data_IF_957968395542
#
_entry.id   IF_957968395542
#
_cell.length_a   1.000
_cell.length_b   1.000
_cell.length_c   1.000
_cell.angle_alpha   90.00
_cell.angle_beta   90.00
_cell.angle_gamma   90.00
#
_symmetry.space_group_name_H-M   'P 1'
#
loop_
_entity.id
_entity.type
_entity.pdbx_description
1 polymer ?
#
# COMPACT_ATOMS: atom_id res chain seq x y z
N UNK A 1 -33.21 24.85 10.62
CA UNK A 1 -32.69 24.04 11.41
C UNK A 1 -31.47 23.87 10.61
N UNK A 2 -30.32 23.84 10.36
CA UNK A 2 -29.75 23.75 9.56
C UNK A 2 -28.60 22.34 9.91
N UNK A 3 -28.98 21.27 8.53
CA UNK A 3 -28.69 20.08 8.70
C UNK A 3 -27.24 19.72 8.04
N UNK A 4 -26.65 19.69 9.34
CA UNK A 4 -24.77 19.76 8.88
C UNK A 4 -24.84 18.73 7.91
N UNK A 5 -24.68 18.62 6.77
CA UNK A 5 -24.14 17.64 5.70
C UNK A 5 -22.66 17.16 6.27
N UNK A 6 -22.56 15.61 7.23
CA UNK A 6 -21.91 14.79 7.24
C UNK A 6 -20.95 14.48 6.17
N UNK A 7 -20.05 15.29 5.46
CA UNK A 7 -19.16 15.14 4.26
C UNK A 7 -18.85 13.45 4.55
N UNK A 8 -18.98 12.90 4.30
CA UNK A 8 -18.26 11.36 4.14
C UNK A 8 -16.93 11.82 3.69
N UNK A 9 -15.76 11.81 4.46
CA UNK A 9 -14.41 11.93 4.20
C UNK A 9 -14.71 10.32 3.71
N UNK A 10 -14.53 10.20 2.26
CA UNK A 10 -13.97 9.43 1.96
C UNK A 10 -12.31 8.80 1.96
N UNK A 11 -11.72 8.20 2.84
CA UNK A 11 -10.03 8.28 2.95
C UNK A 11 -10.40 7.35 1.38
N UNK A 12 -9.61 8.00 0.47
CA UNK A 12 -9.36 7.14 -0.60
C UNK A 12 -8.12 6.74 -0.16
N UNK A 13 -8.63 5.09 0.31
CA UNK A 13 -7.18 4.18 0.60
C UNK A 13 -6.57 4.42 -0.94
N UNK A 14 -5.27 4.85 -0.98
CA UNK A 14 -4.35 5.13 -1.96
C UNK A 14 -4.00 3.71 -2.30
N UNK A 15 -4.45 3.05 -3.41
CA UNK A 15 -3.57 1.60 -3.74
C UNK A 15 -2.22 2.43 -4.40
N UNK A 16 -1.31 1.59 -4.24
CA UNK A 16 -0.09 1.48 -4.54
C UNK A 16 0.37 1.54 -6.06
N UNK A 17 -0.87 1.07 -6.80
CA UNK A 17 -1.49 0.91 -8.34
C UNK A 17 -1.87 2.68 -8.60
N UNK A 18 -2.60 2.95 -7.97
CA UNK A 18 -2.77 4.45 -8.39
C UNK A 18 -2.12 5.33 -8.01
N UNK A 19 -1.17 5.33 -6.99
CA UNK A 19 0.12 6.02 -6.83
C UNK A 19 1.01 6.44 -7.86
N UNK A 20 1.26 5.04 -8.24
CA UNK A 20 2.19 4.63 -9.31
C UNK A 20 1.75 5.30 -10.79
N UNK A 21 0.58 5.08 -11.01
CA UNK A 21 -0.29 5.72 -12.61
C UNK A 21 -0.17 7.25 -12.64
N UNK A 22 -0.01 7.84 -11.27
CA UNK A 22 -0.07 8.90 -11.46
C UNK A 22 1.25 9.98 -11.10
N UNK A 23 2.02 8.73 -10.79
CA UNK A 23 3.64 9.60 -10.57
C UNK A 23 4.14 8.89 -11.99
N UNK A 24 3.76 8.14 -12.61
CA UNK A 24 4.04 7.60 -13.93
C UNK A 24 3.35 8.83 -15.20
N UNK A 25 2.58 9.34 -14.85
CA UNK A 25 1.61 9.89 -15.65
C UNK A 25 2.20 11.64 -15.31
N UNK A 26 2.74 12.23 -14.48
CA UNK A 26 3.16 13.40 -13.94
C UNK A 26 4.44 13.61 -14.18
N UNK A 27 5.44 12.55 -14.54
CA UNK A 27 7.04 12.43 -14.66
C UNK A 27 7.35 12.40 -15.96
N UNK A 28 8.63 12.92 -16.35
CA UNK A 28 9.01 12.47 -17.67
C UNK A 28 9.43 11.07 -17.86
N UNK A 29 9.61 11.13 -19.18
CA UNK A 29 9.79 9.80 -19.26
C UNK A 29 11.70 9.51 -19.28
N UNK A 30 12.08 9.57 -18.05
CA UNK A 30 13.35 9.22 -17.56
C UNK A 30 13.46 8.00 -16.95
N UNK A 31 14.65 7.08 -17.62
CA UNK A 31 14.85 5.76 -17.05
C UNK A 31 15.44 5.97 -15.45
N UNK A 32 15.91 7.07 -15.21
CA UNK A 32 16.60 6.75 -13.17
C UNK A 32 15.31 6.84 -12.88
N UNK A 33 14.29 8.34 -13.11
CA UNK A 33 13.28 8.83 -12.59
C UNK A 33 12.07 7.42 -12.48
N UNK A 34 11.92 6.82 -13.82
CA UNK A 34 10.61 5.65 -13.68
C UNK A 34 11.43 4.39 -12.67
N UNK A 35 12.85 4.15 -12.38
CA UNK A 35 13.18 3.01 -11.76
C UNK A 35 12.98 3.44 -9.87
N UNK A 36 13.51 5.04 -9.59
CA UNK A 36 12.55 5.33 -8.17
C UNK A 36 11.95 5.38 -8.16
N UNK A 37 10.42 5.70 -9.04
CA UNK A 37 9.42 6.09 -8.79
C UNK A 37 8.64 4.33 -8.61
N UNK A 38 9.38 3.27 -9.24
CA UNK A 38 8.65 1.91 -8.97
C UNK A 38 9.26 1.28 -7.79
N UNK A 39 10.57 1.76 -7.55
CA UNK A 39 11.26 1.40 -5.99
C UNK A 39 9.75 1.81 -4.98
N UNK A 40 9.49 2.85 -5.00
CA UNK A 40 8.58 3.18 -4.26
C UNK A 40 7.28 2.82 -4.20
N UNK A 41 6.73 2.29 -5.43
CA UNK A 41 5.35 1.98 -5.68
C UNK A 41 5.81 0.13 -5.06
N UNK A 42 7.21 -0.64 -5.08
CA UNK A 42 7.14 -1.37 -4.25
C UNK A 42 7.08 -1.34 -2.88
N UNK A 43 7.73 -0.48 -2.12
CA UNK A 43 7.68 -0.68 -0.89
C UNK A 43 5.97 0.00 -0.28
N UNK A 44 5.54 0.46 -1.22
CA UNK A 44 3.88 0.72 -0.74
C UNK A 44 3.08 -0.15 -1.03
N UNK A 45 3.77 -1.28 -2.28
CA UNK A 45 2.48 -2.53 -2.01
C UNK A 45 2.89 -3.72 -0.99
N UNK A 46 4.42 -3.27 -0.61
CA UNK A 46 4.70 -4.15 0.72
C UNK A 46 4.17 -3.74 2.04
N UNK A 47 4.04 -2.53 2.38
CA UNK A 47 3.43 -2.04 3.09
C UNK A 47 2.00 -2.39 3.35
N UNK A 48 1.24 -2.45 2.16
CA UNK A 48 0.15 -3.12 1.95
C UNK A 48 -0.35 -4.61 2.12
N UNK A 49 0.72 -5.25 1.95
CA UNK A 49 0.23 -6.99 2.28
C UNK A 49 0.78 -6.64 3.55
N UNK A 50 1.45 -6.07 4.55
CA UNK A 50 1.77 -6.42 5.81
C UNK A 50 0.37 -5.37 6.54
N UNK A 51 -0.27 -4.32 6.19
CA UNK A 51 -1.40 -4.02 7.16
C UNK A 51 -1.99 -4.36 6.80
N UNK A 52 -2.33 -5.28 5.41
CA UNK A 52 -3.55 -6.74 5.20
C UNK A 52 -3.40 -7.88 5.94
N UNK A 53 -2.07 -8.45 6.15
CA UNK A 53 -2.02 -9.07 6.80
C UNK A 53 -1.64 -8.73 8.61
N UNK A 54 -1.87 -7.77 8.99
CA UNK A 54 -1.88 -7.47 10.62
C UNK A 54 -3.27 -7.12 10.60
N UNK A 55 -4.23 -6.59 9.93
CA UNK A 55 -5.12 -6.27 10.13
C UNK A 55 -6.16 -7.72 10.26
N UNK A 56 -5.99 -8.39 9.25
CA UNK A 56 -6.42 -10.21 9.14
C UNK A 56 -5.85 -10.44 10.50
N UNK A 57 -4.81 -10.46 11.28
CA UNK A 57 -4.69 -11.24 12.32
C UNK A 57 -4.90 -10.79 13.94
N UNK A 58 -5.32 -9.28 13.74
CA UNK A 58 -5.74 -8.76 15.18
C UNK A 58 -7.35 -9.26 15.10
N UNK A 59 -8.09 -9.75 13.91
CA UNK A 59 -9.35 -10.10 14.26
C UNK A 59 -9.23 -11.56 15.10
N UNK A 60 -8.26 -12.35 14.57
CA UNK A 60 -7.92 -13.68 15.03
C UNK A 60 -7.21 -13.86 16.34
N UNK A 61 -6.79 -12.54 17.53
CA UNK A 61 -5.93 -12.49 18.42
C UNK A 61 -4.57 -12.74 18.84
N UNK A 62 -4.27 -13.34 17.09
CA UNK A 62 -2.69 -13.84 17.13
C UNK A 62 -1.74 -13.10 16.79
N UNK A 63 -1.25 -11.79 17.51
CA UNK A 63 -0.36 -10.86 17.25
C UNK A 63 0.65 -11.11 16.85
N UNK A 64 1.65 -12.36 17.63
CA UNK A 64 2.91 -12.38 17.17
C UNK A 64 2.92 -12.85 15.76
N UNK A 65 2.05 -13.18 14.81
CA UNK A 65 2.19 -13.81 13.77
C UNK A 65 2.16 -13.11 12.60
N UNK A 66 1.59 -11.74 12.62
CA UNK A 66 1.14 -11.01 11.65
C UNK A 66 2.23 -10.49 10.87
N UNK A 67 3.20 -9.73 11.50
CA UNK A 67 4.19 -8.88 10.66
C UNK A 67 5.40 -9.68 9.73
N UNK A 68 5.32 -11.09 10.69
CA UNK A 68 6.51 -11.86 10.43
C UNK A 68 5.91 -12.87 9.27
N UNK A 69 4.49 -13.15 8.88
CA UNK A 69 3.67 -13.92 8.07
C UNK A 69 4.01 -12.81 6.62
N UNK A 70 3.51 -11.52 6.99
CA UNK A 70 3.59 -10.40 5.71
C UNK A 70 4.79 -10.49 5.18
N UNK A 71 6.01 -10.40 5.86
CA UNK A 71 7.56 -10.07 5.42
C UNK A 71 7.80 -11.60 4.74
N UNK A 72 7.40 -12.34 5.20
CA UNK A 72 7.91 -13.88 4.50
C UNK A 72 7.45 -13.80 3.21
N UNK A 73 6.28 -13.56 3.33
CA UNK A 73 5.15 -13.67 2.16
C UNK A 73 5.87 -12.63 1.07
N UNK A 74 6.33 -11.51 1.02
CA UNK A 74 6.76 -10.92 0.29
C UNK A 74 8.01 -11.20 0.10
N UNK A 75 9.18 -11.25 1.06
CA UNK A 75 9.87 -12.36 0.49
C UNK A 75 10.23 -13.69 -0.49
N UNK A 76 9.23 -14.50 -0.35
CA UNK A 76 8.66 -15.87 -0.97
C UNK A 76 8.56 -15.24 -2.52
N UNK A 77 7.44 -14.59 -2.40
CA UNK A 77 6.95 -13.88 -3.23
C UNK A 77 7.52 -13.28 -4.57
N UNK A 78 8.41 -12.32 -4.31
CA UNK A 78 8.90 -11.08 -4.89
C UNK A 78 10.79 -11.08 -5.18
N UNK A 79 11.50 -11.64 -4.28
CA UNK A 79 13.35 -11.98 -3.57
C UNK A 79 13.70 -12.65 -5.16
N UNK A 80 12.78 -13.09 -6.35
CA UNK A 80 13.63 -13.86 -7.21
C UNK A 80 14.72 -13.19 -8.35
#
# INVERSE_FOLDING_TARGET
MAVKRICCRKSKTMKAIDWLFNELWESPKDKFTWHSILSKAKELEKQQIIDAVSYGNSYYKNYEAAEVTGEKYYKETYSK
#
